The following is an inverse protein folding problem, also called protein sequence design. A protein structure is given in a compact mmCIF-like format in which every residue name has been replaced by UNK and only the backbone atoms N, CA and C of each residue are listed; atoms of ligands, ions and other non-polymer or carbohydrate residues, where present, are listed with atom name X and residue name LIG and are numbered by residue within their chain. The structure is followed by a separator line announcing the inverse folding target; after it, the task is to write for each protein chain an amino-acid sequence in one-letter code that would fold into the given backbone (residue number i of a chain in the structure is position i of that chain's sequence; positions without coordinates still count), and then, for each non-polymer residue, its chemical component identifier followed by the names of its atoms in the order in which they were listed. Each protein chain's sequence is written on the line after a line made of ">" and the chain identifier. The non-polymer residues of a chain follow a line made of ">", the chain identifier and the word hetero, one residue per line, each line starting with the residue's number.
data_IF_708656146316
#
_entry.id   IF_708656146316
#
_cell.length_a   1.000
_cell.length_b   1.000
_cell.length_c   1.000
_cell.angle_alpha   90.00
_cell.angle_beta   90.00
_cell.angle_gamma   90.00
#
_symmetry.space_group_name_H-M   'P 1'
#
loop_
_entity.id
_entity.type
_entity.pdbx_description
1 polymer ?
#
# COMPACT_ATOMS: atom_id res chain seq x y z
N UNK A 1 0.50 15.23 -14.11
CA UNK A 1 1.42 14.95 -14.13
C UNK A 1 1.43 13.33 -14.97
N UNK A 2 0.42 13.08 -15.23
CA UNK A 2 0.64 11.32 -15.74
C UNK A 2 -0.57 11.28 -17.33
N UNK A 3 -0.69 12.28 -17.49
CA UNK A 3 -1.78 12.66 -18.78
C UNK A 3 -3.12 11.89 -18.47
N UNK A 4 -4.09 11.59 -19.37
CA UNK A 4 -5.64 11.14 -19.86
C UNK A 4 -5.31 10.06 -19.55
N UNK A 5 -6.22 9.32 -18.80
CA UNK A 5 -6.21 7.48 -19.07
C UNK A 5 -6.77 7.14 -20.39
N UNK A 6 -5.99 6.22 -20.93
CA UNK A 6 -6.43 5.62 -21.96
C UNK A 6 -7.56 4.50 -21.73
N UNK A 7 -8.77 4.66 -21.33
CA UNK A 7 -9.57 3.77 -21.00
C UNK A 7 -11.13 4.38 -21.41
N UNK A 8 -11.82 3.48 -21.85
CA UNK A 8 -13.23 3.42 -21.95
C UNK A 8 -13.95 3.78 -20.10
N UNK A 9 -14.13 4.54 -19.62
CA UNK A 9 -13.90 5.10 -18.18
C UNK A 9 -15.51 5.41 -18.53
N UNK A 10 -16.55 4.97 -17.62
CA UNK A 10 -18.13 5.40 -17.91
C UNK A 10 -18.93 5.45 -16.34
N UNK A 11 -19.72 6.13 -15.82
CA UNK A 11 -20.21 5.94 -14.60
C UNK A 11 -21.70 4.79 -15.18
N UNK A 12 -21.54 3.60 -14.65
CA UNK A 12 -22.30 2.50 -15.05
C UNK A 12 -23.60 2.82 -13.68
N UNK A 13 -23.75 3.21 -13.03
CA UNK A 13 -24.82 3.44 -11.84
C UNK A 13 -24.23 4.57 -10.63
N UNK A 14 -25.12 4.93 -9.22
CA UNK A 14 -24.91 5.15 -8.34
C UNK A 14 -23.67 4.80 -7.60
N UNK A 15 -23.33 3.78 -7.72
CA UNK A 15 -22.42 2.89 -6.99
C UNK A 15 -21.62 2.11 -7.77
N UNK A 16 -21.71 2.47 -9.48
CA UNK A 16 -20.06 1.60 -10.09
C UNK A 16 -19.72 2.45 -10.92
N UNK A 17 -18.39 2.50 -10.79
CA UNK A 17 -17.56 2.72 -12.83
C UNK A 17 -17.49 1.82 -13.37
N UNK A 18 -17.34 1.90 -14.58
CA UNK A 18 -16.69 0.82 -15.66
C UNK A 18 -15.72 1.61 -16.07
N UNK A 19 -14.49 0.68 -16.10
CA UNK A 19 -13.36 0.35 -17.12
C UNK A 19 -13.21 -0.67 -18.20
N UNK A 20 -13.59 -0.11 -19.48
CA UNK A 20 -13.08 -1.25 -20.34
C UNK A 20 -14.21 -2.02 -20.40
N UNK A 21 -15.31 -1.58 -19.90
CA UNK A 21 -16.77 -2.60 -19.60
C UNK A 21 -16.33 -3.24 -18.65
N UNK A 22 -15.15 -3.43 -17.18
CA UNK A 22 -15.21 -4.48 -16.33
C UNK A 22 -15.98 -3.26 -15.09
N UNK A 23 -17.03 -3.94 -14.25
CA UNK A 23 -17.28 -2.80 -13.20
C UNK A 23 -16.42 -3.13 -12.34
N UNK A 24 -16.62 -1.80 -11.18
CA UNK A 24 -15.74 -1.60 -10.74
C UNK A 24 -16.86 -0.95 -9.42
N UNK A 25 -17.29 -1.37 -8.40
CA UNK A 25 -18.18 -0.98 -6.95
C UNK A 25 -17.53 -0.09 -6.37
N UNK A 26 -18.00 1.04 -6.54
CA UNK A 26 -17.36 2.08 -5.48
C UNK A 26 -18.15 1.87 -3.86
N UNK A 27 -17.22 1.59 -2.99
CA UNK A 27 -18.08 2.11 -1.92
C UNK A 27 -17.55 3.04 -0.74
N UNK A 28 -18.49 3.17 0.36
CA UNK A 28 -17.95 4.43 1.51
C UNK A 28 -18.34 4.60 1.88
N UNK A 29 -17.58 4.43 3.17
CA UNK A 29 -17.60 4.25 4.75
C UNK A 29 -16.06 4.87 5.63
N UNK A 30 -16.35 5.86 6.55
CA UNK A 30 -15.57 6.29 7.21
C UNK A 30 -15.01 5.26 8.16
N UNK A 31 -15.45 4.55 8.44
CA UNK A 31 -14.91 3.09 9.46
C UNK A 31 -15.17 1.87 8.96
N UNK A 32 -13.55 1.29 8.76
CA UNK A 32 -13.38 0.21 8.15
C UNK A 32 -14.50 -1.36 8.40
N UNK A 33 -14.77 -1.15 9.56
CA UNK A 33 -15.54 -2.34 10.19
C UNK A 33 -17.13 -2.45 9.59
N UNK A 34 -17.28 -1.59 8.84
CA UNK A 34 -18.91 -1.03 7.85
C UNK A 34 -18.72 -1.28 6.50
N UNK A 35 -17.11 -2.00 6.52
CA UNK A 35 -16.95 -2.28 4.70
C UNK A 35 -17.76 -3.89 4.35
N UNK A 36 -18.27 -3.67 3.38
CA UNK A 36 -18.59 -5.36 3.49
C UNK A 36 -17.52 -6.34 2.43
N UNK A 37 -16.18 -6.21 3.12
CA UNK A 37 -15.45 -7.27 2.49
C UNK A 37 -15.61 -8.79 2.54
N UNK A 38 -16.59 -9.82 3.22
CA UNK A 38 -17.26 -11.11 3.07
C UNK A 38 -17.73 -11.04 2.37
N UNK A 39 -18.64 -10.10 2.37
CA UNK A 39 -19.62 -9.89 0.98
C UNK A 39 -19.10 -10.27 -0.08
N UNK A 40 -18.52 -9.19 -0.29
CA UNK A 40 -17.73 -8.91 -1.60
C UNK A 40 -16.42 -9.89 -1.70
N UNK A 41 -15.76 -10.61 -0.99
CA UNK A 41 -14.91 -11.82 -0.67
C UNK A 41 -13.69 -11.07 -1.19
N UNK A 42 -13.52 -10.06 -0.57
CA UNK A 42 -12.04 -9.41 -1.06
C UNK A 42 -10.85 -10.18 0.01
N UNK A 43 -10.24 -10.47 -0.94
CA UNK A 43 -8.51 -11.24 -0.77
C UNK A 43 -7.55 -10.36 -0.15
N UNK A 44 -7.09 -9.14 -1.05
CA UNK A 44 -6.44 -8.16 -0.51
C UNK A 44 -7.22 -6.55 -0.38
N UNK A 45 -6.69 -5.86 0.10
CA UNK A 45 -7.09 -4.32 1.01
C UNK A 45 -5.74 -3.61 0.62
N UNK A 46 -5.56 -2.66 -0.47
CA UNK A 46 -4.66 -1.84 -0.28
C UNK A 46 -4.92 -0.76 0.27
N UNK A 47 -4.23 -0.40 1.36
CA UNK A 47 -4.39 0.86 2.42
C UNK A 47 -3.47 1.63 2.33
N UNK A 48 -4.22 3.20 1.77
CA UNK A 48 -3.36 4.41 0.67
C UNK A 48 -3.91 5.64 2.64
N UNK A 49 -4.51 5.70 3.15
CA UNK A 49 -4.58 6.31 4.01
C UNK A 49 -3.20 7.19 4.57
N UNK A 50 -3.03 8.52 4.57
CA UNK A 50 -2.25 9.39 5.11
C UNK A 50 -1.95 9.55 6.81
N UNK A 51 -3.03 9.71 7.28
CA UNK A 51 -3.23 9.67 8.67
C UNK A 51 -3.14 8.71 9.83
N UNK A 52 -2.07 8.53 10.09
CA UNK A 52 -1.71 7.34 10.55
C UNK A 52 -2.27 5.63 10.64
N UNK A 53 -1.79 5.32 9.51
CA UNK A 53 -1.59 3.88 9.32
C UNK A 53 -1.11 2.97 10.68
N UNK A 54 -2.09 2.96 12.10
CA UNK A 54 -1.52 2.32 13.27
C UNK A 54 -2.30 0.49 12.73
N UNK A 55 -1.87 -0.48 13.60
CA UNK A 55 -1.89 -1.62 13.52
C UNK A 55 -3.74 -1.54 13.42
N UNK A 56 -3.89 -0.96 14.99
CA UNK A 56 -5.34 -0.43 15.00
C UNK A 56 -6.58 -0.45 14.03
N UNK A 57 -5.67 0.78 12.80
CA UNK A 57 -6.39 1.00 11.68
C UNK A 57 -7.11 -0.05 10.30
N UNK A 58 -5.52 -0.50 10.14
CA UNK A 58 -5.37 -1.68 9.22
C UNK A 58 -6.12 -3.00 9.47
N UNK A 59 -6.25 -3.67 11.12
CA UNK A 59 -6.33 -4.58 11.70
C UNK A 59 -8.24 -4.36 11.20
N UNK A 60 -9.04 -3.25 11.58
CA UNK A 60 -10.19 -3.52 10.82
C UNK A 60 -10.33 -4.05 9.70
N UNK A 61 -10.02 -3.83 8.54
CA UNK A 61 -10.25 -4.31 7.73
C UNK A 61 -10.32 -5.87 7.46
N UNK A 62 -9.36 -6.24 8.19
CA UNK A 62 -8.99 -7.82 8.58
C UNK A 62 -10.36 -8.20 9.52
N UNK A 63 -10.76 -7.42 10.39
CA UNK A 63 -12.10 -7.51 11.13
C UNK A 63 -13.45 -7.72 10.74
N UNK A 64 -12.81 -7.02 9.38
CA UNK A 64 -14.62 -6.96 8.24
C UNK A 64 -14.40 -7.89 7.23
N UNK A 65 -13.55 -8.71 6.91
CA UNK A 65 -13.18 -10.14 6.44
C UNK A 65 -12.41 -9.70 5.46
N UNK A 66 -11.19 -8.77 5.41
CA UNK A 66 -10.80 -9.16 3.99
C UNK A 66 -9.49 -9.87 4.47
N UNK A 67 -9.04 -10.85 3.59
CA UNK A 67 -7.72 -11.82 3.90
C UNK A 67 -6.37 -10.82 4.55
N UNK A 68 -5.96 -10.29 3.68
CA UNK A 68 -5.22 -9.36 3.52
C UNK A 68 -4.90 -7.84 3.34
N UNK A 69 -4.04 -7.37 4.47
CA UNK A 69 -3.70 -5.75 4.02
C UNK A 69 -2.48 -5.04 3.75
N UNK A 70 -2.28 -4.32 2.38
CA UNK A 70 -0.97 -4.46 2.28
C UNK A 70 -1.42 -2.43 2.16
N UNK A 71 -0.28 -2.04 3.56
CA UNK A 71 -0.08 -0.82 3.63
C UNK A 71 0.61 0.15 2.99
N UNK A 72 0.55 1.36 2.02
CA UNK A 72 1.36 1.94 0.92
C UNK A 72 1.87 3.01 1.67
N UNK A 73 2.52 3.20 2.95
CA UNK A 73 3.14 4.23 3.67
C UNK A 73 4.30 3.20 5.03
N UNK A 74 5.05 4.26 5.42
CA UNK A 74 5.95 3.55 6.42
C UNK A 74 4.90 3.31 7.81
N UNK A 75 5.41 2.81 8.29
CA UNK A 75 4.26 1.78 9.63
C UNK A 75 5.18 2.43 11.13
N UNK A 76 4.43 2.83 12.31
CA UNK A 76 4.71 2.91 12.98
C UNK A 76 4.48 1.87 14.32
N UNK A 77 5.97 1.58 15.11
CA UNK A 77 6.10 0.46 15.23
C UNK A 77 6.65 -1.31 15.02
N UNK A 78 7.72 -1.78 15.51
CA UNK A 78 8.43 -2.74 14.81
C UNK A 78 7.59 -3.95 14.14
N UNK A 79 6.43 -4.14 14.34
CA UNK A 79 5.39 -5.50 14.38
C UNK A 79 4.87 -5.68 12.99
N UNK A 80 4.69 -4.82 12.25
CA UNK A 80 4.81 -4.91 10.58
C UNK A 80 5.73 -5.14 10.22
N UNK A 81 5.89 -6.69 9.28
CA UNK A 81 6.78 -7.09 8.18
C UNK A 81 6.92 -5.60 7.02
N UNK A 82 7.70 -5.57 6.24
CA UNK A 82 7.94 -4.38 5.62
C UNK A 82 8.77 -5.04 4.53
N UNK A 83 8.34 -4.85 3.23
CA UNK A 83 8.78 -5.79 1.99
C UNK A 83 8.92 -4.52 0.95
N UNK A 84 10.30 -4.02 0.03
CA UNK A 84 10.33 -3.82 -0.81
C UNK A 84 11.15 -4.81 -1.71
N UNK A 85 9.85 -4.54 -3.07
CA UNK A 85 10.30 -5.54 -3.94
C UNK A 85 11.60 -5.40 -4.93
N UNK A 86 12.30 -6.85 -5.13
CA UNK A 86 13.55 -6.51 -5.80
C UNK A 86 14.97 -6.15 -4.47
N UNK A 87 14.41 -6.30 -2.98
CA UNK A 87 15.53 -5.91 -1.93
C UNK A 87 14.72 -7.33 -1.06
N UNK A 88 13.52 -7.68 -0.29
CA UNK A 88 13.97 -8.10 0.96
C UNK A 88 12.34 -8.80 0.51
N UNK A 89 11.79 -8.64 -0.99
CA UNK A 89 10.77 -9.94 -1.27
C UNK A 89 10.64 -10.97 -1.07
N UNK A 90 11.59 -11.84 -0.77
CA UNK A 90 12.04 -13.24 -1.12
C UNK A 90 11.74 -13.42 0.72
N UNK A 91 11.80 -12.88 1.28
CA UNK A 91 11.86 -12.69 2.98
C UNK A 91 9.70 -12.74 3.21
N UNK A 92 9.43 -12.43 2.34
CA UNK A 92 7.38 -12.57 2.46
C UNK A 92 7.28 -14.14 2.16
N UNK A 93 5.94 -14.09 3.10
CA UNK A 93 5.19 -15.47 2.58
C UNK A 93 3.98 -14.92 3.03
N UNK A 94 2.69 -15.97 2.92
CA UNK A 94 1.32 -15.10 3.00
C UNK A 94 1.53 -15.55 4.59
N UNK A 95 1.58 -16.58 5.07
CA UNK A 95 1.39 -16.53 6.66
C UNK A 95 2.47 -15.71 7.76
N UNK A 96 3.55 -14.89 7.21
CA UNK A 96 4.29 -14.33 7.80
C UNK A 96 3.15 -13.43 8.64
N UNK A 97 2.20 -12.83 8.34
CA UNK A 97 1.38 -11.64 8.88
C UNK A 97 0.19 -11.18 8.02
N UNK A 98 -1.24 -11.25 8.14
CA UNK A 98 -2.15 -10.73 7.52
C UNK A 98 -2.27 -9.30 7.17
N UNK A 99 -0.84 -8.68 7.81
CA UNK A 99 -0.90 -6.79 7.66
C UNK A 99 0.74 -6.65 7.27
N UNK A 100 0.88 -6.38 5.96
CA UNK A 100 2.31 -5.75 5.36
C UNK A 100 2.69 -4.50 5.39
N UNK A 101 3.52 -4.01 5.02
CA UNK A 101 3.68 -2.36 4.56
C UNK A 101 4.61 -2.64 3.07
N UNK A 102 4.48 -2.05 2.40
CA UNK A 102 4.72 -1.74 1.14
C UNK A 102 6.15 -0.06 1.12
N UNK A 103 6.72 0.05 2.73
CA UNK A 103 7.13 1.23 3.04
C UNK A 103 6.51 2.68 1.97
N UNK A 104 7.52 3.48 2.23
CA UNK A 104 7.71 4.74 1.30
C UNK A 104 8.07 4.79 0.04
N UNK A 105 7.57 5.77 -0.80
CA UNK A 105 8.33 5.70 -1.97
C UNK A 105 9.31 6.23 -2.29
N UNK A 106 9.81 7.26 -0.92
CA UNK A 106 11.44 7.05 -0.82
C UNK A 106 12.04 6.25 -0.37
N UNK A 107 11.95 5.41 0.74
CA UNK A 107 12.43 3.61 0.79
C UNK A 107 12.49 2.76 -0.45
N UNK A 108 11.59 2.96 -0.77
CA UNK A 108 11.35 1.76 -2.86
C UNK A 108 12.47 2.73 -3.20
N UNK A 109 12.80 3.65 -3.45
CA UNK A 109 13.52 4.62 -4.05
C UNK A 109 15.29 4.23 -3.71
N UNK A 110 15.56 4.08 -2.10
CA UNK A 110 16.75 4.29 -1.73
C UNK A 110 16.86 3.17 -1.55
N UNK A 111 16.10 1.77 -1.35
CA UNK A 111 16.93 0.90 -0.47
C UNK A 111 17.24 -0.51 -1.83
N UNK A 112 17.10 -0.60 -3.05
CA UNK A 112 17.77 -1.05 -3.80
C UNK A 112 19.85 -0.50 -3.91
N UNK A 113 19.73 0.73 -3.87
CA UNK A 113 21.17 1.67 -3.89
C UNK A 113 21.61 0.73 -2.53
N UNK A 114 20.76 1.29 -1.40
CA UNK A 114 21.39 0.65 0.12
C UNK A 114 22.26 -0.76 -0.18
N UNK A 115 21.28 -1.51 -0.74
CA UNK A 115 21.36 -2.81 -0.96
C UNK A 115 22.56 -3.29 -1.80
N UNK A 116 23.20 -2.89 -3.34
CA UNK A 116 23.77 -2.89 -3.91
C UNK A 116 25.10 -2.42 -3.17
N UNK A 117 25.08 -1.42 -2.79
CA UNK A 117 26.15 -0.95 -2.06
C UNK A 117 26.71 -1.68 -0.56
N UNK A 118 25.89 -1.78 0.14
CA UNK A 118 26.22 -2.68 1.08
C UNK A 118 26.92 -4.35 0.49
N UNK A 119 26.51 -4.99 -0.24
CA UNK A 119 27.27 -6.12 -1.42
C UNK A 119 28.19 -6.18 -1.35
N UNK A 120 28.22 -4.97 -1.86
CA UNK A 120 29.66 -4.74 -3.07
C UNK A 120 30.80 -4.19 -1.52
N UNK A 121 30.63 -3.28 -0.74
CA UNK A 121 31.06 -2.30 -0.65
C UNK A 121 31.00 -2.23 0.95
N UNK A 122 30.17 -3.17 1.36
CA UNK A 122 30.51 -3.49 2.75
C UNK A 122 30.11 -2.29 3.69
N UNK A 123 29.40 -2.43 4.84
CA UNK A 123 28.45 -1.69 5.93
C UNK A 123 29.41 -0.53 6.41
N UNK A 124 29.20 1.06 6.18
CA UNK A 124 29.82 1.98 6.38
C UNK A 124 28.23 3.03 6.20
N UNK A 125 28.45 3.86 7.12
CA UNK A 125 27.55 5.38 7.71
C UNK A 125 27.62 5.90 6.08
N UNK A 126 26.10 6.32 5.85
CA UNK A 126 25.99 6.91 4.65
C UNK A 126 25.03 7.62 4.88
N UNK A 127 24.86 8.93 4.22
CA UNK A 127 24.28 9.82 4.88
C UNK A 127 22.99 10.20 3.01
N UNK A 128 21.78 9.80 3.70
CA UNK A 128 20.87 9.92 2.57
C UNK A 128 20.19 11.06 2.17
N UNK A 129 19.92 12.44 1.35
CA UNK A 129 18.97 13.67 1.47
C UNK A 129 18.03 13.50 0.17
N UNK A 130 16.62 13.21 0.56
CA UNK A 130 15.64 13.60 -0.45
C UNK A 130 15.46 14.67 -0.16
N UNK A 131 15.18 15.38 -1.91
CA UNK A 131 14.50 16.75 -1.69
C UNK A 131 13.34 15.90 -3.02
N UNK A 132 12.15 16.20 -1.75
CA UNK A 132 10.91 15.60 -2.15
C UNK A 132 10.29 17.30 -3.07
N UNK A 133 9.60 16.63 -3.97
CA UNK A 133 9.01 18.18 -4.70
C UNK A 133 7.79 18.36 -4.24
N UNK A 134 7.67 18.43 -2.66
CA UNK A 134 6.26 18.54 -2.01
C UNK A 134 4.84 18.40 -2.83
N UNK A 135 4.14 17.61 -2.17
CA UNK A 135 2.64 17.95 -2.20
C UNK A 135 1.90 19.27 -1.71
N UNK A 136 2.67 20.45 -2.26
CA UNK A 136 2.22 21.59 -2.50
C UNK A 136 1.00 21.90 -3.73
N UNK A 137 -0.07 20.49 -3.05
CA UNK A 137 -1.53 20.98 -3.83
C UNK A 137 -2.48 20.53 -2.62
N UNK A 138 -2.27 20.75 -1.58
CA UNK A 138 -3.56 20.85 -0.85
C UNK A 138 -4.39 22.43 0.11
#
# INVERSE_FOLDING_TARGET
>A
MLGTFKADVKIVDNETIGVNGNPIKVISSRDPLKLPWVELRIDIVIEVRFKSCEISGAGKHIQAGAKKVIITTPTKGADIPTYVVGVNEQDYSHEVADIISNASCTTNCLAPFVKVKEEEFGKNRTLFVALDVDSVLM
#
